data_IF_044478922999
#
_entry.id   IF_044478922999
#
_cell.length_a   1.000
_cell.length_b   1.000
_cell.length_c   1.000
_cell.angle_alpha   90.00
_cell.angle_beta   90.00
_cell.angle_gamma   90.00
#
_symmetry.space_group_name_H-M   'P 1'
#
loop_
_entity.id
_entity.type
_entity.pdbx_description
1 polymer ?
#
# COMPACT_ATOMS: atom_id res chain seq x y z
N UNK A 1 8.78 1.16 -5.44
CA UNK A 1 7.10 0.94 -6.30
C UNK A 1 7.09 2.15 -7.27
N UNK A 2 7.85 1.90 -8.70
CA UNK A 2 7.31 2.89 -10.41
C UNK A 2 6.29 3.05 -10.00
N UNK A 3 5.66 3.45 -11.41
CA UNK A 3 4.78 4.66 -12.10
C UNK A 3 4.12 3.36 -12.37
N UNK A 4 2.93 3.79 -12.27
CA UNK A 4 1.73 2.82 -12.77
C UNK A 4 1.88 1.56 -12.72
N UNK A 5 2.32 0.57 -12.07
CA UNK A 5 2.71 -0.56 -11.27
C UNK A 5 1.82 -1.25 -11.03
N UNK A 6 0.21 -0.86 -10.30
CA UNK A 6 -0.80 -1.32 -10.37
C UNK A 6 -2.10 -0.25 -10.67
N UNK A 7 -1.62 -0.14 -11.95
CA UNK A 7 -2.60 0.58 -12.79
C UNK A 7 -3.79 0.26 -12.99
N UNK A 8 -4.77 0.29 -13.13
CA UNK A 8 -6.22 -0.35 -13.53
C UNK A 8 -6.24 -1.55 -12.91
N UNK A 9 -5.63 -2.46 -11.55
CA UNK A 9 -5.93 -3.33 -10.36
C UNK A 9 -7.24 -2.99 -10.03
N UNK A 10 -8.32 -3.03 -10.29
CA UNK A 10 -9.56 -2.56 -9.69
C UNK A 10 -10.06 -3.67 -9.10
N UNK A 11 -9.68 -4.82 -9.12
CA UNK A 11 -9.74 -6.39 -8.31
C UNK A 11 -9.07 -6.31 -7.01
N UNK A 12 -7.83 -5.12 -7.12
CA UNK A 12 -6.61 -5.38 -6.31
C UNK A 12 -7.21 -4.21 -4.80
N UNK A 13 -7.99 -5.80 -3.61
CA UNK A 13 -8.22 -5.00 -2.57
C UNK A 13 -7.24 -4.93 -1.43
N UNK A 14 -6.01 -5.58 -1.52
CA UNK A 14 -5.15 -5.46 -0.37
C UNK A 14 -3.75 -5.03 -1.16
N UNK A 15 -2.81 -4.55 -0.53
CA UNK A 15 -1.09 -5.24 -0.73
C UNK A 15 -0.67 -5.10 0.64
N UNK A 16 0.59 -6.25 0.91
CA UNK A 16 0.94 -6.53 2.42
C UNK A 16 2.28 -6.22 2.28
N UNK A 17 2.86 -5.93 3.10
CA UNK A 17 4.71 -5.70 3.06
C UNK A 17 5.25 -6.08 4.48
N UNK A 18 5.88 -6.72 4.64
CA UNK A 18 7.19 -7.25 5.42
C UNK A 18 7.60 -6.18 6.23
N UNK A 19 8.37 -5.27 5.69
CA UNK A 19 9.22 -4.17 5.94
C UNK A 19 8.88 -2.87 5.94
N UNK A 20 9.65 -2.00 6.13
CA UNK A 20 9.79 -0.70 5.86
C UNK A 20 9.17 -0.14 4.69
N UNK A 21 8.68 0.80 4.95
CA UNK A 21 8.16 1.56 3.86
C UNK A 21 8.66 2.15 2.48
N UNK A 22 8.70 1.52 1.52
CA UNK A 22 9.24 1.99 0.10
C UNK A 22 8.84 3.10 0.01
N UNK A 23 9.75 3.75 -1.02
CA UNK A 23 9.43 4.83 -2.28
C UNK A 23 7.91 4.46 -2.90
N UNK A 24 7.80 4.84 -3.30
CA UNK A 24 6.53 4.91 -4.03
C UNK A 24 6.00 6.12 -5.11
N UNK A 25 5.79 5.97 -6.17
CA UNK A 25 5.39 7.20 -7.34
C UNK A 25 3.73 7.32 -7.19
N UNK A 26 3.30 8.75 -7.19
CA UNK A 26 1.79 8.58 -6.31
C UNK A 26 1.39 8.40 -7.71
N UNK A 27 1.03 7.95 -8.85
CA UNK A 27 0.08 7.33 -9.59
C UNK A 27 0.17 5.61 -9.57
N UNK A 28 0.86 4.96 -8.81
CA UNK A 28 1.33 3.63 -8.37
C UNK A 28 -0.26 2.82 -8.72
N UNK A 29 -0.54 3.21 -7.93
CA UNK A 29 -2.54 2.70 -7.48
C UNK A 29 -3.27 3.77 -8.48
N UNK A 30 -3.05 4.57 -9.39
CA UNK A 30 -4.23 5.23 -10.22
C UNK A 30 -5.16 3.83 -10.97
N UNK A 31 -6.41 4.33 -10.66
CA UNK A 31 -7.45 3.42 -10.74
C UNK A 31 -8.06 2.01 -10.31
N UNK A 32 -6.59 1.96 -8.87
CA UNK A 32 -6.50 0.81 -8.07
C UNK A 32 -6.67 1.48 -6.38
N UNK A 33 -7.71 1.20 -5.45
CA UNK A 33 -8.04 1.39 -4.13
C UNK A 33 -7.74 0.09 -3.26
N UNK A 34 -6.19 -0.57 -3.27
CA UNK A 34 -6.22 -1.04 -1.92
C UNK A 34 -5.95 -0.65 -0.91
N UNK A 35 -6.14 -1.35 0.11
CA UNK A 35 -5.90 -1.30 1.49
C UNK A 35 -4.10 -1.34 1.75
N UNK A 36 -3.32 -0.96 2.17
CA UNK A 36 -2.43 -1.20 2.46
C UNK A 36 -2.14 -2.01 4.06
N UNK A 37 -1.32 -3.47 3.99
CA UNK A 37 -1.02 -4.03 5.66
C UNK A 37 0.29 -3.92 5.51
N UNK A 38 0.87 -3.91 6.88
CA UNK A 38 2.37 -3.54 7.21
C UNK A 38 2.59 -3.97 8.73
N UNK A 39 3.59 -4.95 8.29
CA UNK A 39 4.00 -5.12 10.32
C UNK A 39 4.07 -4.53 11.12
N UNK A 40 3.80 -4.71 12.33
CA UNK A 40 3.87 -3.66 13.51
C UNK A 40 5.13 -2.74 13.63
N UNK A 41 6.31 -3.69 13.69
CA UNK A 41 7.33 -3.35 13.39
C UNK A 41 8.39 -2.55 12.27
N UNK A 42 7.45 -2.54 11.61
CA UNK A 42 7.95 -1.64 10.19
C UNK A 42 8.06 0.02 10.60
N UNK A 43 8.62 0.45 9.89
CA UNK A 43 9.56 1.96 9.85
C UNK A 43 8.69 2.43 8.77
N UNK A 44 9.05 4.02 8.91
CA UNK A 44 8.46 5.03 7.76
C UNK A 44 6.99 4.83 6.98
N UNK A 45 6.04 4.64 7.88
CA UNK A 45 4.52 4.36 7.87
C UNK A 45 4.22 5.38 7.71
N UNK A 46 3.33 6.05 7.20
CA UNK A 46 2.57 7.17 7.54
C UNK A 46 0.84 6.71 7.84
N UNK A 47 -0.16 7.22 7.72
CA UNK A 47 -1.22 7.17 7.83
C UNK A 47 -1.95 6.55 6.19
N UNK A 48 -1.17 6.97 5.12
CA UNK A 48 -1.78 7.04 4.11
C UNK A 48 -0.18 6.63 2.76
N UNK A 49 -0.12 5.59 2.40
CA UNK A 49 1.05 5.35 1.89
C UNK A 49 0.72 5.33 -0.06
N UNK A 50 1.17 6.11 -0.75
CA UNK A 50 1.02 6.17 -2.13
C UNK A 50 -0.77 6.41 -2.62
N UNK A 51 -1.14 7.31 -2.01
CA UNK A 51 -2.74 7.52 -1.53
C UNK A 51 -3.49 6.97 -1.31
N UNK A 52 -2.59 5.30 -0.30
CA UNK A 52 -4.01 4.94 0.05
C UNK A 52 -3.68 4.50 1.88
N UNK A 53 -5.13 4.16 2.14
CA UNK A 53 -4.66 3.75 3.80
C UNK A 53 -3.94 2.54 4.10
N UNK A 54 -3.37 3.06 5.31
CA UNK A 54 -2.15 1.99 5.94
C UNK A 54 -2.84 1.30 7.03
N UNK A 55 -2.52 -0.41 7.41
CA UNK A 55 -3.39 -0.79 8.22
C UNK A 55 -2.04 -1.83 8.94
N UNK A 56 -2.60 -2.09 10.35
CA UNK A 56 -1.65 -3.42 10.46
C UNK A 56 -2.07 -4.74 10.23
N UNK A 57 -1.13 -5.64 9.60
CA UNK A 57 -1.40 -7.12 8.73
C UNK A 57 -2.37 -7.99 9.88
N UNK A 58 -2.17 -7.31 11.18
CA UNK A 58 -3.27 -8.09 11.99
C UNK A 58 -4.35 -7.54 11.97
N UNK A 59 -4.84 -6.34 11.30
CA UNK A 59 -6.19 -5.78 11.47
C UNK A 59 -7.34 -6.28 9.93
N UNK A 60 -5.95 -7.22 9.27
CA UNK A 60 -6.59 -7.76 7.60
C UNK A 60 -7.52 -8.82 7.99
N UNK A 61 -8.86 -8.62 7.42
CA UNK A 61 -10.12 -9.30 7.16
C UNK A 61 -9.65 -10.74 6.43
#
# INVERSE_FOLDING_TARGET
IEEKAFWNCTKLSAVTFLGDAPKVAENAFEKASPTIYRNPEAKGWGETWGGRPVKLISEKP
#
